data_IF_456097361949
#
_entry.id   IF_456097361949
#
_cell.length_a   1.000
_cell.length_b   1.000
_cell.length_c   1.000
_cell.angle_alpha   90.00
_cell.angle_beta   90.00
_cell.angle_gamma   90.00
#
_symmetry.space_group_name_H-M   'P 1'
#
loop_
_entity.id
_entity.type
_entity.pdbx_description
1 polymer ?
#
# COMPACT_ATOMS: atom_id res chain seq x y z
N UNK A 1 16.81 -2.44 -16.92
CA UNK A 1 15.71 -2.49 -16.81
C UNK A 1 14.82 -3.50 -15.60
N UNK A 2 14.70 -2.52 -14.61
CA UNK A 2 14.07 -2.96 -12.98
C UNK A 2 12.81 -2.90 -12.68
N UNK A 3 11.98 -2.26 -13.79
CA UNK A 3 11.13 -1.95 -13.95
C UNK A 3 10.16 -2.45 -15.00
N UNK A 4 9.14 -2.62 -14.41
CA UNK A 4 7.71 -2.99 -15.69
C UNK A 4 6.98 -1.75 -15.77
N UNK A 5 6.39 -1.36 -16.97
CA UNK A 5 6.05 -0.08 -17.82
C UNK A 5 4.29 -1.17 -17.82
N UNK A 6 3.31 -0.67 -17.74
CA UNK A 6 2.56 -1.38 -18.80
C UNK A 6 1.29 -0.03 -18.69
N UNK A 7 0.58 0.24 -19.67
CA UNK A 7 -0.19 1.22 -20.00
C UNK A 7 -2.14 0.71 -19.58
N UNK A 8 -2.58 1.50 -18.74
CA UNK A 8 -3.47 1.66 -18.12
C UNK A 8 -4.37 2.71 -18.24
N UNK A 9 -5.62 2.31 -18.79
CA UNK A 9 -6.39 4.16 -18.78
C UNK A 9 -5.72 5.19 -19.53
N UNK A 10 -4.75 5.12 -20.37
CA UNK A 10 -3.82 6.47 -21.07
C UNK A 10 -3.07 6.90 -20.66
N UNK A 11 -2.55 5.81 -19.39
CA UNK A 11 -1.59 6.43 -18.39
C UNK A 11 -0.57 5.27 -18.37
N UNK A 12 0.80 5.85 -17.73
CA UNK A 12 1.40 4.75 -17.55
C UNK A 12 1.38 4.04 -16.00
N UNK A 13 1.54 2.61 -15.72
CA UNK A 13 1.42 2.20 -14.69
C UNK A 13 2.86 1.89 -14.48
N UNK A 14 3.43 1.85 -13.48
CA UNK A 14 4.91 1.58 -13.22
C UNK A 14 5.56 0.56 -11.67
N UNK A 15 6.02 -0.39 -11.66
CA UNK A 15 5.84 -0.99 -10.59
C UNK A 15 7.28 -2.14 -11.18
N UNK A 16 8.05 -2.17 -9.63
CA UNK A 16 9.32 -3.24 -9.86
C UNK A 16 9.35 -4.53 -10.32
N UNK A 17 9.99 -5.14 -11.63
CA UNK A 17 9.78 -6.28 -12.37
C UNK A 17 9.91 -7.26 -11.31
N UNK A 18 10.81 -7.22 -10.24
CA UNK A 18 10.71 -8.57 -9.30
C UNK A 18 9.09 -8.32 -8.57
N UNK A 19 8.56 -7.69 -7.97
CA UNK A 19 7.53 -7.62 -7.87
C UNK A 19 6.25 -7.94 -8.98
N UNK A 20 6.08 -7.20 -9.62
CA UNK A 20 5.20 -7.92 -11.10
C UNK A 20 5.24 -8.73 -11.64
N UNK A 21 6.40 -9.96 -11.41
CA UNK A 21 6.57 -10.63 -12.08
C UNK A 21 6.22 -12.23 -11.02
N UNK A 22 6.02 -12.22 -9.61
CA UNK A 22 5.43 -12.67 -8.37
C UNK A 22 4.27 -11.77 -8.41
N UNK A 23 3.78 -11.31 -8.56
CA UNK A 23 1.78 -11.38 -9.06
C UNK A 23 1.59 -12.58 -10.00
N UNK A 24 0.37 -12.89 -9.24
CA UNK A 24 -0.52 -14.05 -10.31
C UNK A 24 -1.10 -12.89 -10.86
N UNK A 25 -1.60 -13.58 -12.18
CA UNK A 25 -2.20 -12.89 -13.48
C UNK A 25 -3.71 -12.02 -12.71
N UNK A 26 -4.74 -12.81 -12.36
CA UNK A 26 -5.34 -11.84 -11.36
C UNK A 26 -5.24 -11.26 -10.45
N UNK A 27 -4.00 -10.98 -10.40
CA UNK A 27 -3.87 -10.10 -9.37
C UNK A 27 -3.23 -8.85 -9.82
N UNK A 28 -2.47 -8.96 -11.15
CA UNK A 28 -1.74 -7.61 -11.99
C UNK A 28 -2.99 -7.48 -12.56
N UNK A 29 -4.45 -7.87 -12.95
CA UNK A 29 -5.58 -7.40 -13.09
C UNK A 29 -6.48 -6.41 -12.06
N UNK A 30 -6.40 -6.81 -10.90
CA UNK A 30 -6.72 -6.08 -9.71
C UNK A 30 -5.99 -4.75 -8.95
N UNK A 31 -4.58 -4.83 -9.68
CA UNK A 31 -3.91 -3.58 -9.44
C UNK A 31 -3.86 -2.76 -10.76
N UNK A 32 -4.43 -3.17 -11.76
CA UNK A 32 -4.40 -2.32 -13.06
C UNK A 32 -5.83 -1.82 -12.96
N UNK A 33 -6.96 -2.55 -12.24
CA UNK A 33 -8.16 -2.08 -11.92
C UNK A 33 -7.95 -0.47 -10.93
N UNK A 34 -7.50 -1.20 -10.34
CA UNK A 34 -6.88 0.26 -8.66
C UNK A 34 -6.72 1.13 -9.57
N UNK A 35 -5.14 1.45 -10.44
CA UNK A 35 -4.45 2.07 -11.24
C UNK A 35 -5.72 3.06 -11.74
N UNK A 36 -6.81 2.16 -12.39
CA UNK A 36 -7.69 2.69 -13.56
C UNK A 36 -8.71 3.94 -12.68
N UNK A 37 -8.91 3.15 -11.84
CA UNK A 37 -9.91 4.21 -10.55
C UNK A 37 -9.35 4.99 -10.07
N UNK A 38 -7.75 5.13 -9.65
CA UNK A 38 -7.02 5.99 -8.88
C UNK A 38 -6.85 7.26 -10.36
N UNK A 39 -6.64 7.18 -11.14
CA UNK A 39 -6.50 7.65 -12.66
C UNK A 39 -7.59 8.42 -12.85
N UNK A 40 -8.92 8.03 -12.33
CA UNK A 40 -10.00 8.51 -12.96
C UNK A 40 -10.75 9.68 -11.53
N UNK A 41 -10.14 9.81 -10.28
CA UNK A 41 -10.44 10.53 -9.35
C UNK A 41 -11.44 9.38 -8.41
N UNK A 42 -11.95 7.95 -8.81
CA UNK A 42 -12.89 7.40 -7.92
C UNK A 42 -12.22 6.41 -6.75
N UNK A 43 -12.74 6.34 -5.73
CA UNK A 43 -12.60 5.47 -4.87
C UNK A 43 -13.11 3.88 -5.53
N UNK A 44 -12.63 2.56 -4.89
CA UNK A 44 -13.02 1.34 -5.43
C UNK A 44 -13.30 0.28 -4.10
N UNK A 45 -14.02 -0.98 -4.30
CA UNK A 45 -14.76 -2.15 -3.66
C UNK A 45 -13.97 -3.13 -3.79
N UNK A 46 -12.62 -3.49 -3.44
CA UNK A 46 -11.32 -4.74 -3.59
C UNK A 46 -12.26 -5.80 -3.07
N UNK A 47 -13.84 -6.75 -3.38
CA UNK A 47 -14.68 -7.45 -2.83
C UNK A 47 -14.09 -8.60 -3.19
N UNK A 48 -12.59 -9.13 -3.58
CA UNK A 48 -11.99 -10.76 -4.48
C UNK A 48 -12.14 -11.20 -3.24
N UNK A 49 -12.53 -12.58 -3.73
CA UNK A 49 -12.49 -13.80 -2.62
C UNK A 49 -12.05 -14.02 -1.48
N UNK A 50 -12.19 -14.81 -0.23
CA UNK A 50 -10.99 -14.56 0.82
C UNK A 50 -9.50 -15.74 0.37
N UNK A 51 -8.53 -15.50 0.40
CA UNK A 51 -7.40 -16.01 0.08
C UNK A 51 -6.78 -15.69 -0.99
N UNK A 52 -7.47 -14.97 -2.09
CA UNK A 52 -7.06 -14.48 -2.95
C UNK A 52 -6.10 -13.29 -3.11
N UNK A 53 -5.50 -12.86 -2.09
CA UNK A 53 -4.31 -11.91 -1.78
C UNK A 53 -4.85 -10.60 -1.96
N UNK A 54 -5.82 -9.94 -1.66
CA UNK A 54 -6.43 -8.35 -1.31
C UNK A 54 -5.27 -8.16 -1.28
N UNK A 55 -4.66 -8.37 0.12
CA UNK A 55 -3.34 -7.63 0.84
C UNK A 55 -2.44 -7.14 -0.03
N UNK A 56 -1.83 -8.44 -0.86
CA UNK A 56 -0.90 -8.45 -1.66
C UNK A 56 -0.97 -7.35 -2.96
N UNK A 57 -2.03 -7.64 -3.17
CA UNK A 57 -3.00 -6.32 -4.90
C UNK A 57 -2.58 -4.96 -4.28
N UNK A 58 -3.12 -5.00 -2.75
CA UNK A 58 -3.15 -3.14 -2.05
C UNK A 58 -1.81 -3.01 -2.04
N UNK A 59 -0.97 -3.81 -1.41
CA UNK A 59 0.47 -3.86 -1.34
C UNK A 59 1.31 -3.32 -2.56
N UNK A 60 0.88 -4.00 -3.57
CA UNK A 60 1.54 -3.74 -4.92
C UNK A 60 1.25 -2.25 -5.90
N UNK A 61 -0.17 -1.99 -5.51
CA UNK A 61 -0.96 -1.22 -6.02
C UNK A 61 -0.09 0.39 -4.87
N UNK A 62 -0.03 0.24 -3.43
CA UNK A 62 0.86 1.59 -3.00
C UNK A 62 2.09 1.37 -3.75
N UNK A 63 2.87 0.33 -4.23
CA UNK A 63 4.40 0.38 -4.58
C UNK A 63 4.32 0.68 -5.72
N UNK A 64 3.04 0.80 -6.97
CA UNK A 64 2.75 1.25 -8.23
C UNK A 64 2.66 2.35 -7.79
N UNK A 65 1.78 3.53 -7.12
CA UNK A 65 1.82 5.02 -6.90
C UNK A 65 3.03 5.26 -6.25
N UNK A 66 4.06 5.17 -5.38
CA UNK A 66 5.53 5.15 -5.26
C UNK A 66 5.89 5.29 -6.43
N UNK A 67 6.12 4.47 -7.15
CA UNK A 67 7.31 4.24 -8.48
C UNK A 67 6.55 5.15 -9.83
N UNK A 68 5.31 5.67 -9.60
CA UNK A 68 4.87 6.23 -10.70
C UNK A 68 4.80 7.95 -9.87
N UNK A 69 5.48 7.90 -8.80
CA UNK A 69 5.57 9.32 -8.68
C UNK A 69 3.87 9.99 -7.97
N UNK A 70 2.95 9.61 -8.08
CA UNK A 70 2.01 9.47 -7.95
C UNK A 70 1.44 9.78 -6.02
N UNK A 71 1.66 9.18 -5.38
CA UNK A 71 1.70 9.31 -4.11
C UNK A 71 3.18 9.17 -3.61
N UNK A 72 3.22 9.92 -2.30
CA UNK A 72 4.56 8.81 -1.36
C UNK A 72 3.86 8.83 0.12
N UNK A 73 2.49 8.99 0.48
CA UNK A 73 2.13 9.14 1.97
C UNK A 73 1.16 8.04 2.23
N UNK A 74 0.79 7.19 2.78
CA UNK A 74 -0.30 6.22 2.73
C UNK A 74 -0.74 5.83 4.41
N UNK A 75 -2.13 5.93 4.28
CA UNK A 75 -2.77 5.56 5.58
C UNK A 75 -3.36 3.80 5.02
N UNK A 76 -3.01 2.88 5.63
CA UNK A 76 -3.96 1.83 5.78
C UNK A 76 -4.33 1.40 7.74
N UNK A 77 -5.61 1.53 7.81
CA UNK A 77 -6.36 1.19 8.79
C UNK A 77 -6.97 -0.48 8.92
N UNK A 78 -6.63 -0.62 9.68
CA UNK A 78 -6.86 -2.32 10.03
C UNK A 78 -6.86 -2.64 11.39
N UNK A 79 -7.61 -3.99 11.29
CA UNK A 79 -8.20 -4.89 12.75
C UNK A 79 -6.32 -4.63 13.44
N UNK A 80 -6.44 -4.71 14.82
CA UNK A 80 -5.46 -4.58 15.46
C UNK A 80 -4.26 -6.22 15.37
N UNK A 81 -5.09 -7.19 15.15
CA UNK A 81 -4.46 -8.56 15.35
C UNK A 81 -3.86 -8.69 13.65
N UNK A 82 -4.41 -7.80 12.70
CA UNK A 82 -3.79 -7.95 11.63
C UNK A 82 -2.96 -6.91 11.30
N UNK A 83 -2.30 -6.24 11.91
CA UNK A 83 -1.07 -4.81 11.87
C UNK A 83 0.07 -5.98 11.85
N UNK A 84 0.54 -6.81 12.28
CA UNK A 84 1.78 -7.86 11.68
C UNK A 84 1.91 -7.81 10.63
N UNK A 85 0.54 -8.91 10.20
CA UNK A 85 0.77 -9.38 9.23
C UNK A 85 0.80 -8.15 7.84
N UNK A 86 -0.26 -7.36 7.90
CA UNK A 86 -0.34 -6.11 7.39
C UNK A 86 1.48 -5.25 6.67
N UNK A 87 1.95 -5.66 8.14
CA UNK A 87 3.55 -4.92 8.33
C UNK A 87 4.53 -5.82 7.72
N UNK A 88 4.38 -6.83 7.64
CA UNK A 88 5.11 -8.13 6.79
C UNK A 88 4.82 -7.96 5.37
N UNK A 89 3.63 -8.28 4.89
CA UNK A 89 3.39 -8.57 3.62
C UNK A 89 3.73 -6.46 2.68
N UNK A 90 3.70 -5.63 3.32
CA UNK A 90 3.94 -4.58 2.99
C UNK A 90 5.50 -4.58 2.31
N UNK A 91 6.40 -5.08 4.13
CA UNK A 91 7.36 -5.23 3.53
C UNK A 91 8.02 -5.96 2.90
N UNK A 92 7.36 -7.04 2.46
CA UNK A 92 7.94 -8.07 1.66
C UNK A 92 7.13 -7.22 -0.33
N UNK A 93 6.35 -6.38 -0.31
CA UNK A 93 5.66 -6.34 -1.88
C UNK A 93 6.12 -5.22 -2.32
N UNK A 94 6.73 -3.84 -1.37
CA UNK A 94 6.88 -3.00 -1.40
C UNK A 94 8.43 -2.91 -1.43
N UNK A 95 9.25 -3.55 -0.68
CA UNK A 95 10.47 -3.74 -0.46
C UNK A 95 11.46 -3.06 -1.38
N UNK A 96 11.31 -3.68 -3.17
CA UNK A 96 12.26 -2.76 -3.73
C UNK A 96 11.88 -0.91 -4.07
N UNK A 97 11.12 -0.61 -3.50
CA UNK A 97 10.17 0.51 -3.73
C UNK A 97 11.07 1.73 -3.27
N UNK A 98 11.62 1.22 -1.78
CA UNK A 98 11.71 2.01 -1.00
C UNK A 98 11.18 2.76 0.03
N UNK A 99 9.17 2.29 -0.12
CA UNK A 99 8.57 2.43 0.80
C UNK A 99 8.57 2.03 1.99
N UNK A 100 8.77 3.08 3.73
CA UNK A 100 9.35 2.67 4.73
C UNK A 100 7.73 2.25 4.98
N UNK A 101 7.64 1.31 6.08
CA UNK A 101 6.28 0.54 6.31
C UNK A 101 6.55 1.23 7.77
N UNK A 102 5.76 2.18 8.96
CA UNK A 102 5.14 3.07 10.12
C UNK A 102 4.15 2.13 10.84
N UNK A 103 4.44 1.60 11.85
CA UNK A 103 3.01 1.03 12.42
C UNK A 103 3.38 1.68 13.78
N UNK A 104 1.48 2.32 13.92
CA UNK A 104 1.17 3.34 14.79
C UNK A 104 0.44 3.04 15.89
N UNK A 105 1.74 1.92 16.89
CA UNK A 105 1.29 0.59 18.09
C UNK A 105 1.96 1.23 19.26
N UNK A 106 1.33 0.86 20.58
CA UNK A 106 1.81 1.07 21.58
C UNK A 106 1.85 2.37 21.87
N UNK A 107 3.10 2.62 22.96
CA UNK A 107 3.10 3.97 23.82
C UNK A 107 3.27 4.67 22.90
N UNK A 108 2.66 6.38 23.45
CA UNK A 108 2.46 7.37 22.93
C UNK A 108 3.97 7.75 22.00
N UNK A 109 4.94 7.43 22.58
CA UNK A 109 6.00 7.97 22.17
C UNK A 109 6.20 7.22 20.71
N UNK A 110 6.10 5.85 20.64
CA UNK A 110 6.36 5.43 19.62
C UNK A 110 5.65 5.95 18.26
N UNK A 111 3.64 5.64 19.08
CA UNK A 111 3.17 6.50 17.91
C UNK A 111 3.71 7.61 17.32
N UNK A 112 4.28 8.76 18.58
CA UNK A 112 4.85 10.05 17.49
C UNK A 112 5.87 9.60 16.71
N UNK A 113 6.92 9.05 17.21
CA UNK A 113 7.93 8.70 16.10
C UNK A 113 7.78 7.71 15.07
N UNK A 114 6.49 6.72 14.85
CA UNK A 114 5.69 6.20 13.95
C UNK A 114 5.20 7.70 12.61
N UNK A 115 4.44 8.65 13.57
CA UNK A 115 3.65 9.66 12.84
C UNK A 115 5.10 10.66 12.19
N UNK A 116 5.88 10.88 12.86
CA UNK A 116 7.29 11.68 12.46
C UNK A 116 7.84 11.47 11.35
N UNK A 117 7.99 9.83 11.62
CA UNK A 117 8.88 9.03 10.15
C UNK A 117 7.85 9.12 8.98
N UNK A 118 6.47 9.12 8.90
CA UNK A 118 5.81 9.07 7.84
C UNK A 118 5.60 10.37 6.82
N UNK A 119 5.57 11.64 8.16
CA UNK A 119 5.61 13.52 8.04
C UNK A 119 6.98 13.39 6.62
N UNK A 120 8.10 13.41 7.24
CA UNK A 120 9.32 13.19 7.18
C UNK A 120 10.03 12.70 5.96
N UNK A 121 9.75 10.70 5.75
CA UNK A 121 10.39 10.25 4.70
C UNK A 121 9.32 9.79 3.93
N UNK A 122 7.78 10.08 3.62
CA UNK A 122 6.71 9.48 3.51
C UNK A 122 6.54 7.89 4.00
N UNK A 123 6.03 7.47 3.06
CA UNK A 123 5.98 5.49 3.08
C UNK A 123 4.51 5.31 3.39
N UNK A 124 4.25 4.19 4.08
CA UNK A 124 2.72 4.13 4.97
C UNK A 124 2.44 3.59 6.42
N UNK A 125 1.45 4.24 6.58
CA UNK A 125 1.13 4.61 8.38
C UNK A 125 0.12 2.99 8.37
N UNK A 126 0.53 2.07 9.00
CA UNK A 126 -0.46 1.24 9.32
C UNK A 126 -0.63 1.77 11.14
N UNK A 127 -2.23 1.85 11.46
CA UNK A 127 -2.96 2.28 12.39
C UNK A 127 -4.27 1.30 12.68
N UNK A 128 -4.42 1.44 13.83
CA UNK A 128 -5.81 0.42 14.29
C UNK A 128 -7.15 1.24 14.18
N UNK A 129 -8.09 0.64 14.19
CA UNK A 129 -9.29 1.41 14.19
C UNK A 129 -9.65 2.07 15.55
N UNK A 130 -9.36 1.28 16.70
CA UNK A 130 -9.28 2.04 17.98
C UNK A 130 -8.54 3.20 18.20
N UNK A 131 -7.19 2.98 17.54
CA UNK A 131 -6.14 4.80 17.77
C UNK A 131 -6.82 5.49 16.88
N UNK A 132 -7.15 5.44 15.20
CA UNK A 132 -8.10 6.23 14.70
C UNK A 132 -9.24 7.02 15.37
N UNK A 133 -10.34 6.32 16.52
CA UNK A 133 -10.96 6.97 16.69
C UNK A 133 -10.32 7.61 17.74
N UNK A 134 -9.64 7.29 18.64
CA UNK A 134 -8.94 7.96 19.61
C UNK A 134 -8.31 9.39 19.24
N UNK A 135 -7.56 9.41 18.10
CA UNK A 135 -6.75 10.36 17.18
C UNK A 135 -7.82 11.57 16.94
N UNK A 136 -8.90 11.27 16.42
CA UNK A 136 -9.76 11.91 15.89
C UNK A 136 -11.17 12.88 17.11
N UNK A 137 -11.20 12.05 17.91
CA UNK A 137 -12.08 12.45 19.11
C UNK A 137 -10.93 13.63 19.85
#
# INVERSE_FOLDING_TARGET
DDVCTVEVAGKEMKLPRAVYNRLYGYQRQGVAWMWGLFQKGFGGILADEMGLGKTVQTAAFLACLKCTEQASRFLVVVPVTLLEQWKRELQTWAKDTGLAVNVMHGSAQERRKALSGLVTKGGVLLISYDLVRNCIN
#
